data_IF_508347887633
#
_entry.id   IF_508347887633
#
_cell.length_a   1.000
_cell.length_b   1.000
_cell.length_c   1.000
_cell.angle_alpha   90.00
_cell.angle_beta   90.00
_cell.angle_gamma   90.00
#
_symmetry.space_group_name_H-M   'P 1'
#
loop_
_entity.id
_entity.type
_entity.pdbx_description
1 polymer ?
#
# COMPACT_ATOMS: atom_id res chain seq x y z
N UNK A 1 -26.92 -22.34 -18.82
CA UNK A 1 -25.86 -21.61 -17.37
C UNK A 1 -24.79 -21.08 -17.72
N UNK A 2 -23.72 -22.18 -18.68
CA UNK A 2 -22.41 -21.27 -19.05
C UNK A 2 -22.85 -20.86 -20.46
N UNK A 3 -23.66 -20.41 -21.37
CA UNK A 3 -23.38 -19.69 -22.18
C UNK A 3 -23.79 -18.45 -22.48
N UNK A 4 -24.02 -18.01 -20.99
CA UNK A 4 -24.58 -16.30 -21.01
C UNK A 4 -22.97 -16.12 -20.32
N UNK A 5 -22.04 -16.87 -19.66
CA UNK A 5 -21.32 -16.33 -18.73
C UNK A 5 -20.10 -16.58 -20.21
N UNK A 6 -19.89 -17.00 -21.36
CA UNK A 6 -18.92 -16.69 -22.38
C UNK A 6 -19.16 -15.53 -23.12
N UNK A 7 -20.42 -15.42 -23.68
CA UNK A 7 -20.96 -14.25 -23.81
C UNK A 7 -20.48 -12.87 -22.66
N UNK A 8 -20.75 -13.16 -21.71
CA UNK A 8 -20.92 -11.89 -21.39
C UNK A 8 -19.05 -11.58 -21.11
N UNK A 9 -18.52 -12.36 -21.03
CA UNK A 9 -16.91 -12.61 -21.40
C UNK A 9 -16.23 -11.97 -22.56
N UNK A 10 -17.05 -12.10 -23.74
CA UNK A 10 -16.83 -11.68 -25.11
C UNK A 10 -17.71 -10.15 -25.32
N UNK A 11 -18.13 -9.57 -24.19
CA UNK A 11 -18.74 -8.18 -24.24
C UNK A 11 -18.25 -7.20 -23.17
N UNK A 12 -16.95 -7.87 -22.61
CA UNK A 12 -15.98 -7.18 -21.58
C UNK A 12 -15.10 -6.81 -22.85
N UNK A 13 -16.07 -4.93 -23.03
CA UNK A 13 -15.33 -3.90 -23.97
C UNK A 13 -13.99 -3.41 -23.20
N UNK A 14 -13.17 -3.35 -24.24
CA UNK A 14 -11.57 -3.18 -24.05
C UNK A 14 -11.58 -2.00 -23.00
N UNK A 15 -11.25 -2.41 -21.35
CA UNK A 15 -11.38 -1.48 -20.59
C UNK A 15 -10.52 -0.53 -20.82
N UNK A 16 -11.55 1.01 -21.59
CA UNK A 16 -10.35 2.00 -21.75
C UNK A 16 -9.95 3.26 -20.72
N UNK A 17 -8.95 2.69 -20.38
CA UNK A 17 -8.37 3.17 -19.12
C UNK A 17 -8.55 4.68 -19.76
N UNK A 18 -8.83 5.72 -19.06
CA UNK A 18 -8.83 6.98 -19.39
C UNK A 18 -7.12 7.78 -19.66
N UNK A 19 -6.65 8.50 -20.06
CA UNK A 19 -5.20 8.68 -20.19
C UNK A 19 -4.90 9.51 -19.16
N UNK A 20 -5.30 9.77 -18.42
CA UNK A 20 -5.57 11.12 -17.02
C UNK A 20 -5.15 10.23 -16.12
N UNK A 21 -5.62 8.35 -16.15
CA UNK A 21 -5.65 7.77 -14.99
C UNK A 21 -3.75 7.82 -14.31
N UNK A 22 -2.83 7.14 -15.78
CA UNK A 22 -1.97 7.04 -14.95
C UNK A 22 -1.42 8.15 -14.12
N UNK A 23 -1.32 9.62 -14.75
CA UNK A 23 -1.16 10.48 -13.57
C UNK A 23 -1.90 10.81 -12.77
N UNK A 24 -2.93 10.26 -12.03
CA UNK A 24 -3.54 10.71 -11.47
C UNK A 24 -3.26 9.22 -10.09
N UNK A 25 -3.06 8.20 -10.83
CA UNK A 25 -2.78 7.38 -9.89
C UNK A 25 -0.99 7.84 -9.18
N UNK A 26 -0.31 8.45 -10.11
CA UNK A 26 1.29 8.65 -9.85
C UNK A 26 1.01 9.89 -8.95
N UNK A 27 -0.13 11.08 -8.84
CA UNK A 27 0.05 11.86 -8.00
C UNK A 27 -0.87 10.90 -7.20
N UNK A 28 -1.24 10.62 -6.46
CA UNK A 28 -1.90 10.01 -5.52
C UNK A 28 -0.79 8.91 -4.44
N UNK A 29 -0.11 8.51 -5.17
CA UNK A 29 0.93 7.46 -4.56
C UNK A 29 2.14 8.63 -4.40
N UNK A 30 1.99 9.38 -4.65
CA UNK A 30 3.18 10.66 -4.48
C UNK A 30 2.88 11.59 -3.06
N UNK A 31 1.80 11.64 -3.05
CA UNK A 31 1.04 12.23 -2.24
C UNK A 31 1.05 11.81 -0.87
N UNK A 32 0.48 10.25 -1.01
CA UNK A 32 0.25 8.86 -0.50
C UNK A 32 1.89 8.83 0.44
N UNK A 33 2.70 8.81 -0.26
CA UNK A 33 4.15 7.99 0.32
C UNK A 33 4.58 9.57 0.69
N UNK A 34 4.29 10.85 1.08
CA UNK A 34 4.72 11.75 1.50
C UNK A 34 3.45 11.75 2.82
N UNK A 35 2.69 11.80 2.85
CA UNK A 35 1.72 11.49 3.60
C UNK A 35 2.10 10.44 4.45
N UNK A 36 2.98 9.36 4.55
CA UNK A 36 3.41 8.22 5.29
C UNK A 36 4.86 8.61 5.68
N UNK A 37 5.43 9.58 4.73
CA UNK A 37 7.06 10.01 5.43
C UNK A 37 6.78 10.48 6.21
N UNK A 38 5.91 11.47 6.16
CA UNK A 38 5.75 12.89 7.44
C UNK A 38 4.91 12.06 8.43
N UNK A 39 4.02 11.35 8.67
CA UNK A 39 3.64 10.47 9.79
C UNK A 39 5.00 9.44 10.31
N UNK A 40 5.70 8.92 9.56
CA UNK A 40 7.02 7.74 10.60
C UNK A 40 8.01 8.99 10.85
N UNK A 41 8.69 9.69 10.69
CA UNK A 41 9.11 11.15 11.03
C UNK A 41 8.48 11.72 12.70
N UNK A 42 7.13 12.20 11.99
CA UNK A 42 6.13 12.65 13.32
C UNK A 42 6.28 11.51 14.41
N UNK A 43 6.05 9.92 13.95
CA UNK A 43 5.81 9.18 14.68
C UNK A 43 6.71 8.68 15.71
N UNK A 44 8.62 8.61 14.64
CA UNK A 44 9.51 8.84 15.58
C UNK A 44 9.73 10.02 16.61
N UNK A 45 9.64 11.42 16.24
CA UNK A 45 9.71 12.17 16.78
C UNK A 45 8.98 12.12 18.45
N UNK A 46 7.75 11.94 17.99
CA UNK A 46 7.21 11.67 19.02
C UNK A 46 6.91 10.56 20.35
N UNK A 47 7.98 9.01 19.84
CA UNK A 47 7.81 8.63 20.46
C UNK A 47 8.86 7.84 21.60
N UNK A 48 9.92 8.97 21.53
CA UNK A 48 10.86 9.58 23.12
C UNK A 48 9.78 9.96 23.87
N UNK A 49 8.76 10.61 23.52
CA UNK A 49 7.77 11.25 24.44
C UNK A 49 6.88 10.40 25.11
N UNK A 50 6.38 10.15 24.20
CA UNK A 50 4.88 9.38 24.47
C UNK A 50 5.05 7.89 24.77
N UNK A 51 6.07 7.34 24.91
CA UNK A 51 6.15 5.92 25.13
C UNK A 51 6.32 4.63 23.85
N UNK A 52 5.91 3.64 24.25
CA UNK A 52 6.04 2.75 23.39
C UNK A 52 4.74 2.64 22.07
N UNK A 53 3.32 3.13 22.27
CA UNK A 53 2.63 2.92 21.45
C UNK A 53 2.60 3.56 20.08
N UNK A 54 3.38 5.03 20.14
CA UNK A 54 3.83 5.50 18.98
C UNK A 54 4.63 5.20 18.16
N UNK A 55 5.85 4.28 18.75
CA UNK A 55 6.78 3.27 18.01
C UNK A 55 6.39 2.61 17.26
N UNK A 56 4.94 2.14 17.56
CA UNK A 56 4.03 0.80 16.68
C UNK A 56 3.63 1.59 15.80
N UNK A 57 2.97 2.89 15.78
CA UNK A 57 2.87 3.40 14.74
C UNK A 57 3.69 4.13 14.05
N UNK A 58 4.90 4.31 14.34
CA UNK A 58 5.75 5.03 13.22
C UNK A 58 6.44 3.72 12.51
N UNK A 59 6.54 2.41 13.38
CA UNK A 59 6.79 1.47 12.41
C UNK A 59 5.77 1.10 11.01
N UNK A 60 4.37 1.08 11.47
CA UNK A 60 3.58 0.82 10.69
C UNK A 60 3.46 1.97 9.36
N UNK A 61 3.67 2.67 9.96
CA UNK A 61 4.20 4.00 8.61
C UNK A 61 4.85 4.34 7.98
N UNK A 62 6.00 3.62 8.35
CA UNK A 62 7.43 2.92 7.33
C UNK A 62 7.27 1.73 6.69
N UNK A 63 6.20 0.67 7.35
CA UNK A 63 5.68 -0.10 6.16
C UNK A 63 4.80 0.04 4.92
N UNK A 64 3.94 1.37 5.19
CA UNK A 64 3.08 1.87 4.25
C UNK A 64 3.82 3.15 3.26
N UNK A 65 4.73 3.29 4.16
CA UNK A 65 5.85 4.28 2.98
C UNK A 65 6.25 2.98 1.82
N UNK A 66 7.46 2.31 2.58
CA UNK A 66 7.75 1.24 1.66
C UNK A 66 7.02 0.17 0.62
N UNK A 67 5.65 0.67 0.96
CA UNK A 67 4.72 -0.09 -0.10
C UNK A 67 4.49 1.12 -1.40
N UNK A 68 4.66 2.54 -1.05
CA UNK A 68 4.43 3.22 -1.85
C UNK A 68 5.40 3.19 -2.96
N UNK A 69 7.01 2.73 -1.97
CA UNK A 69 7.86 3.15 -3.12
C UNK A 69 8.34 1.89 -4.02
N UNK A 70 7.44 0.62 -3.47
CA UNK A 70 7.49 -0.79 -4.14
C UNK A 70 6.80 -0.10 -5.22
N UNK A 71 5.46 0.12 -5.11
CA UNK A 71 4.62 0.31 -6.17
C UNK A 71 5.61 1.53 -7.38
N UNK A 72 6.75 2.17 -6.49
CA UNK A 72 6.88 3.31 -8.01
C UNK A 72 7.99 2.85 -8.04
N UNK A 73 8.81 1.55 -7.83
CA UNK A 73 9.63 1.01 -8.30
C UNK A 73 8.83 0.36 -9.46
N UNK A 74 7.57 -0.40 -9.20
CA UNK A 74 6.93 -1.53 -9.97
C UNK A 74 6.31 -0.65 -11.04
N UNK A 75 5.98 0.87 -11.16
CA UNK A 75 5.14 1.50 -12.03
C UNK A 75 6.36 1.49 -13.45
N UNK A 76 7.60 1.72 -12.81
CA UNK A 76 8.95 2.02 -13.57
C UNK A 76 9.37 0.87 -14.24
N UNK A 77 9.83 -0.50 -13.47
CA UNK A 77 10.22 -1.74 -14.29
C UNK A 77 9.40 -2.49 -14.53
N UNK A 78 7.99 -2.83 -13.84
CA UNK A 78 6.90 -3.69 -13.99
C UNK A 78 5.93 -3.71 -14.92
N UNK A 79 5.92 -2.58 -15.50
CA UNK A 79 5.50 -2.56 -16.71
C UNK A 79 6.17 -2.50 -17.78
N UNK A 80 7.14 -2.80 -18.25
CA UNK A 80 8.04 -3.46 -18.79
C UNK A 80 8.29 -5.06 -18.89
N UNK A 81 7.48 -5.68 -17.93
CA UNK A 81 7.92 -6.59 -17.87
C UNK A 81 7.18 -7.62 -18.71
N UNK A 82 7.14 -8.64 -19.37
CA UNK A 82 6.39 -9.34 -20.20
C UNK A 82 5.91 -10.47 -20.05
N UNK A 83 6.10 -10.83 -18.64
CA UNK A 83 5.86 -11.91 -17.82
C UNK A 83 4.74 -11.69 -17.31
N UNK A 84 3.23 -12.14 -17.38
CA UNK A 84 2.39 -11.48 -16.37
C UNK A 84 2.61 -12.27 -14.89
N UNK A 85 3.35 -13.70 -14.83
CA UNK A 85 3.02 -14.40 -13.63
C UNK A 85 3.82 -13.39 -12.66
N UNK A 86 5.49 -13.39 -13.28
CA UNK A 86 6.11 -12.22 -12.73
C UNK A 86 5.36 -10.84 -12.04
N UNK A 87 4.60 -10.30 -12.67
CA UNK A 87 3.79 -9.52 -12.44
C UNK A 87 2.91 -9.43 -10.96
N UNK A 88 1.97 -10.38 -11.11
CA UNK A 88 1.64 -11.01 -10.23
C UNK A 88 1.70 -11.33 -8.69
N UNK A 89 3.01 -11.80 -9.05
CA UNK A 89 3.96 -12.30 -7.99
C UNK A 89 4.81 -11.19 -7.25
N UNK A 90 4.88 -10.26 -7.84
CA UNK A 90 5.67 -9.13 -7.53
C UNK A 90 4.88 -8.37 -6.41
N UNK A 91 3.35 -8.41 -7.23
CA UNK A 91 1.95 -7.06 -6.24
C UNK A 91 2.00 -7.70 -5.59
N UNK A 92 1.79 -9.33 -4.92
CA UNK A 92 1.23 -10.14 -3.83
C UNK A 92 2.56 -10.02 -3.17
N UNK A 93 3.46 -9.63 -3.60
CA UNK A 93 4.73 -9.74 -2.33
C UNK A 93 4.61 -7.92 -1.61
N UNK A 94 4.59 -7.12 -2.49
CA UNK A 94 4.05 -5.45 -2.27
C UNK A 94 2.87 -5.45 -0.96
N UNK A 95 1.76 -6.84 -1.24
CA UNK A 95 0.55 -6.35 -0.16
C UNK A 95 0.96 -7.19 1.06
N UNK A 96 2.28 -7.40 1.26
CA UNK A 96 2.43 -8.18 2.31
C UNK A 96 2.93 -6.86 3.27
N UNK A 97 3.69 -5.77 3.23
CA UNK A 97 4.12 -4.21 3.37
C UNK A 97 2.48 -3.69 4.07
N UNK A 98 1.77 -4.09 3.13
CA UNK A 98 0.15 -3.65 3.66
C UNK A 98 -0.02 -4.55 4.68
N UNK A 99 -0.17 -5.22 4.69
CA UNK A 99 -0.06 -6.47 5.64
C UNK A 99 0.08 -6.49 7.09
N UNK A 100 1.79 -6.25 6.92
CA UNK A 100 2.57 -5.48 7.98
C UNK A 100 2.11 -4.13 8.85
N UNK A 101 1.79 -2.95 7.92
CA UNK A 101 1.43 -2.37 8.54
C UNK A 101 0.10 -2.31 9.11
N UNK A 102 -0.87 -2.93 8.48
CA UNK A 102 -1.74 -3.34 8.96
C UNK A 102 -1.88 -4.07 10.63
N UNK A 103 -0.80 -4.63 10.16
CA UNK A 103 -0.85 -5.81 11.77
C UNK A 103 -0.32 -4.51 13.17
N UNK A 104 0.86 -3.61 12.76
CA UNK A 104 1.67 -2.77 13.34
C UNK A 104 1.08 -1.82 14.16
N UNK A 105 0.09 -1.01 13.28
CA UNK A 105 -0.93 -0.26 13.74
C UNK A 105 -2.25 -0.92 14.92
N UNK A 106 -2.58 -2.69 14.58
CA UNK A 106 -3.68 -3.20 15.42
C UNK A 106 -2.50 -3.30 16.76
N UNK A 107 -1.26 -3.49 16.38
CA UNK A 107 -0.28 -3.63 18.30
C UNK A 107 -0.11 -1.81 18.64
N UNK A 108 -0.34 -0.91 17.68
CA UNK A 108 -0.01 0.45 18.45
C UNK A 108 -1.28 0.36 19.12
N UNK A 109 -2.84 0.08 18.85
CA UNK A 109 -4.24 0.45 19.23
C UNK A 109 -4.42 -0.23 20.19
N UNK A 110 -3.36 -1.48 20.75
CA UNK A 110 -4.11 -2.35 21.66
C UNK A 110 -3.17 -2.13 22.99
N UNK A 111 -1.54 -1.28 22.81
CA UNK A 111 -0.82 -0.86 23.47
C UNK A 111 -1.91 0.60 24.52
N UNK A 112 -2.15 1.50 23.19
CA UNK A 112 -3.18 2.24 23.75
C UNK A 112 -4.08 2.37 24.52
N UNK A 113 -4.86 1.31 24.65
CA UNK A 113 -6.08 0.65 25.32
C UNK A 113 -5.64 -0.26 26.62
N UNK A 114 -4.35 -0.34 26.40
CA UNK A 114 -3.69 -0.93 27.81
C UNK A 114 -3.85 0.17 29.54
N UNK A 115 -4.53 -0.06 30.17
CA UNK A 115 -4.84 0.74 31.72
C UNK A 115 -3.15 0.80 31.90
N UNK A 116 -2.61 1.55 31.95
CA UNK A 116 -1.36 2.18 32.92
C UNK A 116 -1.87 2.03 34.36
N UNK A 117 -1.42 0.73 34.87
CA UNK A 117 -1.17 0.46 36.54
C UNK A 117 0.38 1.11 37.06
#
# INVERSE_FOLDING_TARGET
MSLTFTHALLQAEPMRIPAYFPWVALGLLGLGGLGWLIAAVLGFARARAFGDSPRWFAVSAVCLLLYHVQWFVFAIYGMNEGNIENVVGMAAFFNLFVALGALCAVVGFMRLTAPRD
#
